data_IF_284873294745
#
_entry.id   IF_284873294745
#
_cell.length_a   1.000
_cell.length_b   1.000
_cell.length_c   1.000
_cell.angle_alpha   90.00
_cell.angle_beta   90.00
_cell.angle_gamma   90.00
#
_symmetry.space_group_name_H-M   'P 1'
#
loop_
_entity.id
_entity.type
_entity.pdbx_description
1 polymer ?
#
# COMPACT_ATOMS: atom_id res chain seq x y z
N UNK A 1 -3.60 15.54 2.07
CA UNK A 1 -3.50 14.83 2.32
C UNK A 1 -3.60 13.42 1.31
N UNK A 2 -3.50 13.50 0.98
CA UNK A 2 -3.70 12.23 0.61
C UNK A 2 -2.42 11.80 -0.99
N UNK A 3 -1.31 12.24 -0.07
CA UNK A 3 -0.22 11.37 -0.92
C UNK A 3 0.28 10.02 -0.83
N UNK A 4 1.36 9.44 -1.39
CA UNK A 4 1.47 8.36 -0.97
C UNK A 4 2.61 8.17 0.02
N UNK A 5 2.98 9.42 0.27
CA UNK A 5 3.89 9.29 1.49
C UNK A 5 2.97 9.69 2.84
N UNK A 6 2.23 10.37 2.65
CA UNK A 6 1.66 10.14 3.70
C UNK A 6 0.72 9.26 4.42
N UNK A 7 0.13 8.41 3.45
CA UNK A 7 -0.07 6.81 3.65
C UNK A 7 0.59 6.27 4.48
N UNK A 8 2.44 6.37 3.51
CA UNK A 8 3.08 5.24 3.99
C UNK A 8 3.22 5.68 6.07
N UNK A 9 3.29 7.15 6.23
CA UNK A 9 3.44 7.60 7.33
C UNK A 9 2.62 7.09 8.12
N UNK A 10 1.35 7.18 7.88
CA UNK A 10 -0.03 6.85 8.66
C UNK A 10 0.09 5.68 8.46
N UNK A 11 0.58 4.43 8.01
CA UNK A 11 0.72 3.25 8.34
C UNK A 11 1.94 2.65 9.38
N UNK A 12 2.62 3.78 9.01
CA UNK A 12 4.26 3.03 10.12
C UNK A 12 3.50 3.75 11.70
N UNK A 13 2.97 4.83 11.53
CA UNK A 13 1.97 5.30 12.97
C UNK A 13 1.14 4.27 13.53
N UNK A 14 0.70 3.53 12.80
CA UNK A 14 -0.43 2.92 12.90
C UNK A 14 0.28 1.49 13.45
N UNK A 15 1.46 0.85 12.93
CA UNK A 15 1.69 -0.31 12.57
C UNK A 15 2.49 -0.36 14.54
N UNK A 16 2.97 0.48 14.91
CA UNK A 16 3.61 0.94 15.81
C UNK A 16 2.23 1.17 16.97
N UNK A 17 1.43 1.48 16.97
CA UNK A 17 0.06 1.65 17.76
C UNK A 17 -0.27 0.34 17.99
N UNK A 18 -0.32 -0.67 16.99
CA UNK A 18 -1.08 -1.59 16.73
C UNK A 18 0.36 -2.94 17.60
N UNK A 19 1.25 -2.62 17.61
CA UNK A 19 1.84 -2.94 17.95
C UNK A 19 2.39 -2.77 19.67
N UNK A 20 2.13 -1.62 20.10
CA UNK A 20 2.23 -1.48 21.49
C UNK A 20 0.72 -2.09 22.06
N UNK A 21 -0.28 -1.85 21.40
CA UNK A 21 -1.82 -3.05 21.67
C UNK A 21 -1.44 -4.47 21.61
N UNK A 22 -0.60 -4.95 21.61
CA UNK A 22 -0.66 -6.05 21.04
C UNK A 22 -1.24 -7.00 20.01
N UNK A 23 -1.82 -6.02 19.17
CA UNK A 23 -2.47 -6.83 18.03
C UNK A 23 -1.68 -7.24 16.74
N UNK A 24 -1.48 -8.29 17.12
CA UNK A 24 -0.18 -9.08 16.04
C UNK A 24 -1.17 -8.73 14.61
N UNK A 25 -2.18 -9.50 14.53
CA UNK A 25 -2.82 -9.66 13.10
C UNK A 25 -2.96 -8.05 12.63
N UNK A 26 -3.42 -6.64 13.81
CA UNK A 26 -3.09 -5.43 12.68
C UNK A 26 -1.83 -5.52 11.99
N UNK A 27 -0.92 -5.62 13.27
CA UNK A 27 0.61 -5.73 12.86
C UNK A 27 1.25 -5.85 11.42
N UNK A 28 0.76 -7.29 11.04
CA UNK A 28 0.97 -8.39 10.19
C UNK A 28 -0.04 -7.44 8.96
N UNK A 29 -0.91 -7.22 8.91
CA UNK A 29 -1.72 -6.54 7.52
C UNK A 29 -1.19 -5.05 7.25
N UNK A 30 -1.26 -3.89 8.15
CA UNK A 30 -0.37 -2.91 8.42
C UNK A 30 1.03 -3.08 7.05
N UNK A 31 1.58 -3.95 7.84
CA UNK A 31 3.15 -3.83 7.25
C UNK A 31 2.89 -5.06 5.94
N UNK A 32 2.36 -5.69 5.83
CA UNK A 32 1.80 -5.99 4.02
C UNK A 32 1.44 -4.77 3.02
N UNK A 33 0.59 -4.03 3.92
CA UNK A 33 -0.09 -3.16 2.70
C UNK A 33 1.29 -1.98 3.06
N UNK A 34 2.22 -1.36 3.41
CA UNK A 34 3.10 -0.77 3.93
C UNK A 34 3.93 -1.01 2.74
N UNK A 35 4.48 -2.72 2.56
CA UNK A 35 4.95 -2.66 1.71
C UNK A 35 5.22 -2.87 0.21
N UNK A 36 3.66 -3.26 0.22
CA UNK A 36 2.99 -2.81 -0.88
C UNK A 36 2.96 -1.47 -1.70
N UNK A 37 2.90 0.22 -0.33
CA UNK A 37 2.71 1.44 -1.28
C UNK A 37 4.18 1.28 -1.46
N UNK A 38 5.36 0.50 -0.75
CA UNK A 38 6.74 1.20 -0.83
C UNK A 38 7.43 0.74 -2.02
N UNK A 39 6.68 -0.59 -2.81
CA UNK A 39 7.11 -1.29 -4.07
C UNK A 39 6.49 -0.20 -5.04
N UNK A 40 5.25 0.08 -5.04
CA UNK A 40 4.22 1.09 -5.68
C UNK A 40 5.01 2.12 -6.12
N UNK A 41 5.49 3.27 -4.50
CA UNK A 41 6.32 4.39 -4.55
C UNK A 41 7.35 4.18 -6.08
N UNK A 42 8.08 2.68 -5.63
CA UNK A 42 9.44 2.13 -6.30
C UNK A 42 9.15 2.37 -8.02
N UNK A 43 8.15 1.40 -8.18
CA UNK A 43 7.73 1.74 -9.18
C UNK A 43 7.28 2.49 -10.26
N UNK A 44 6.92 3.89 -9.62
CA UNK A 44 6.09 4.80 -9.78
C UNK A 44 6.59 6.29 -9.28
N UNK A 45 8.17 6.38 -9.17
CA UNK A 45 8.67 7.49 -8.65
C UNK A 45 8.63 8.76 -8.60
N UNK A 46 8.12 8.56 -10.32
CA UNK A 46 7.63 10.01 -10.22
C UNK A 46 5.97 10.50 -10.09
N UNK A 47 5.26 9.32 -9.61
CA UNK A 47 3.80 9.80 -9.39
C UNK A 47 3.51 9.58 -7.50
N UNK A 48 3.33 10.79 -7.38
CA UNK A 48 2.52 10.65 -5.79
C UNK A 48 1.30 10.70 -5.04
N UNK A 49 0.43 10.28 -6.13
CA UNK A 49 -1.03 9.90 -5.54
C UNK A 49 -1.12 8.96 -4.55
N UNK A 50 -2.54 9.39 -3.44
CA UNK A 50 -2.05 8.47 -3.24
C UNK A 50 -3.01 6.85 -3.64
N UNK A 51 -2.27 5.65 -4.02
CA UNK A 51 -3.15 4.29 -4.91
C UNK A 51 -3.95 3.84 -3.87
N UNK A 52 -4.86 3.49 -4.66
CA UNK A 52 -5.82 2.47 -4.10
C UNK A 52 -5.46 1.51 -3.68
N UNK A 53 -5.99 0.39 -3.17
CA UNK A 53 -5.82 -0.76 -2.99
C UNK A 53 -5.88 -1.90 -4.23
N UNK A 54 -6.62 -1.34 -4.78
CA UNK A 54 -6.35 -2.27 -6.42
C UNK A 54 -5.57 -1.69 -6.85
N UNK A 55 -4.90 -0.55 -6.97
CA UNK A 55 -4.02 0.16 -7.58
C UNK A 55 -2.37 -0.54 -7.46
N UNK A 56 -2.57 -1.02 -6.15
CA UNK A 56 -1.41 -1.37 -5.62
C UNK A 56 -1.29 -3.22 -6.05
N UNK A 57 -2.33 -3.48 -5.79
CA UNK A 57 -2.72 -5.22 -6.16
C UNK A 57 -2.34 -5.49 -8.01
N UNK A 58 -2.72 -4.01 -8.28
CA UNK A 58 -2.50 -4.66 -9.97
C UNK A 58 -0.98 -4.41 -9.68
N UNK A 59 -0.80 -3.19 -9.07
CA UNK A 59 0.94 -3.07 -9.61
C UNK A 59 1.71 -4.32 -9.64
N UNK A 60 1.34 -5.09 -8.62
CA UNK A 60 2.30 -6.30 -8.04
C UNK A 60 1.74 -7.68 -8.78
N UNK A 61 0.22 -7.73 -9.23
CA UNK A 61 0.09 -8.58 -9.91
C UNK A 61 -0.50 -8.32 -11.36
N UNK A 62 0.38 -7.55 -12.45
CA UNK A 62 -0.11 -7.21 -13.44
C UNK A 62 -1.06 -8.37 -14.64
N UNK A 63 -0.60 -9.46 -14.56
CA UNK A 63 -1.53 -10.29 -15.00
C UNK A 63 -2.72 -10.92 -14.29
N UNK A 64 -2.83 -10.57 -13.27
CA UNK A 64 -4.70 -10.70 -12.68
C UNK A 64 -5.64 -10.24 -13.66
N UNK A 65 -6.58 -11.16 -13.85
CA UNK A 65 -7.71 -10.63 -14.60
C UNK A 65 -8.15 -9.58 -14.02
N UNK A 66 -8.54 -9.27 -12.46
CA UNK A 66 -9.41 -7.70 -12.46
C UNK A 66 -8.17 -6.45 -12.62
N UNK A 67 -6.86 -6.97 -12.93
CA UNK A 67 -5.87 -5.42 -13.65
C UNK A 67 -6.03 -5.49 -15.34
N UNK A 68 -6.77 -6.60 -15.79
CA UNK A 68 -6.54 -6.71 -17.48
C UNK A 68 -7.59 -5.96 -17.70
N UNK A 69 -8.74 -5.87 -17.00
CA UNK A 69 -10.20 -5.09 -17.10
C UNK A 69 -9.73 -3.68 -17.63
N UNK A 70 -8.42 -3.34 -17.11
CA UNK A 70 -8.81 -1.84 -16.81
C UNK A 70 -7.49 -1.44 -18.15
N UNK A 71 -7.27 -2.48 -18.77
CA UNK A 71 -6.07 -2.16 -19.92
C UNK A 71 -6.90 -1.72 -21.07
N UNK A 72 -7.62 -1.08 -21.41
CA UNK A 72 -7.98 -0.69 -23.12
C UNK A 72 -7.74 0.24 -23.04
#
# INVERSE_FOLDING_TARGET
MNNIDEHIQKDQSEIEAARAAGDLAKVRHLEEELQGLKEYKEHHPEDSHDPSPLEVYCDLNPEAPECRVYDD
#
